data_IF_182441377208
#
_entry.id   IF_182441377208
#
_cell.length_a   1.000
_cell.length_b   1.000
_cell.length_c   1.000
_cell.angle_alpha   90.00
_cell.angle_beta   90.00
_cell.angle_gamma   90.00
#
_symmetry.space_group_name_H-M   'P 1'
#
loop_
_entity.id
_entity.type
_entity.pdbx_description
1 polymer ?
#
# COMPACT_ATOMS: atom_id res chain seq x y z
N UNK A 1 40.05 15.62 29.63
CA UNK A 1 41.30 17.03 28.78
C UNK A 1 42.15 17.18 29.88
N UNK A 2 43.27 17.35 29.28
CA UNK A 2 44.69 17.38 30.31
C UNK A 2 45.09 18.89 30.12
N UNK A 3 45.63 19.35 31.08
CA UNK A 3 46.32 20.38 31.17
C UNK A 3 47.85 20.34 31.73
N UNK A 4 48.54 20.63 31.15
CA UNK A 4 50.43 20.54 31.46
C UNK A 4 50.74 22.18 31.30
N UNK A 5 51.87 21.88 32.82
CA UNK A 5 52.26 22.95 32.69
C UNK A 5 53.88 22.72 32.21
N UNK A 6 54.22 23.57 31.24
CA UNK A 6 55.58 22.98 30.48
C UNK A 6 56.53 24.44 30.93
N UNK A 7 57.56 24.43 30.67
CA UNK A 7 58.63 25.03 30.03
C UNK A 7 58.49 25.60 29.11
N UNK A 8 59.18 26.29 28.75
CA UNK A 8 59.34 26.31 27.06
C UNK A 8 60.62 26.06 26.74
N UNK A 9 61.37 25.93 27.34
CA UNK A 9 63.02 25.11 27.11
C UNK A 9 62.99 23.93 26.84
N UNK A 10 61.61 23.41 27.51
CA UNK A 10 61.61 22.08 28.37
C UNK A 10 63.07 21.50 28.79
N UNK A 11 63.69 22.38 29.51
CA UNK A 11 64.47 22.30 30.61
C UNK A 11 64.19 21.44 31.62
N UNK A 12 64.61 21.12 32.29
CA UNK A 12 64.25 20.12 34.10
C UNK A 12 64.51 21.25 34.55
N UNK A 13 63.69 21.98 35.74
CA UNK A 13 63.41 22.89 36.39
C UNK A 13 64.16 22.42 37.81
N UNK A 14 65.15 23.63 38.41
CA UNK A 14 65.92 22.93 39.29
C UNK A 14 64.87 22.88 40.78
N UNK A 15 66.08 21.41 41.56
CA UNK A 15 64.86 21.09 42.70
C UNK A 15 63.60 20.29 42.46
N UNK A 16 62.84 20.43 43.34
CA UNK A 16 61.81 19.53 43.83
C UNK A 16 60.40 20.36 43.29
N UNK A 17 60.41 21.06 42.07
CA UNK A 17 59.04 21.75 41.69
C UNK A 17 57.53 21.50 42.29
N UNK A 18 56.64 22.54 42.97
CA UNK A 18 55.67 21.97 42.78
C UNK A 18 54.72 22.85 42.20
N UNK A 19 53.52 22.32 41.50
CA UNK A 19 52.93 22.86 40.57
C UNK A 19 51.25 22.90 41.31
N UNK A 20 50.66 24.06 40.95
CA UNK A 20 49.14 24.56 40.96
C UNK A 20 48.05 24.63 40.10
N UNK A 21 47.16 24.41 39.23
CA UNK A 21 46.78 24.99 38.33
C UNK A 21 45.81 26.05 39.10
N UNK A 22 45.29 26.99 37.95
CA UNK A 22 44.50 27.97 38.56
C UNK A 22 43.14 28.22 37.36
N UNK A 23 41.72 28.29 37.50
CA UNK A 23 40.83 28.72 36.77
C UNK A 23 39.99 29.99 37.18
N UNK A 24 40.30 30.83 36.61
CA UNK A 24 39.55 31.87 37.12
C UNK A 24 39.83 32.72 38.50
N UNK A 25 40.94 32.33 38.55
CA UNK A 25 41.56 32.86 40.28
C UNK A 25 41.22 31.54 41.47
N UNK A 26 40.38 30.68 40.88
CA UNK A 26 40.29 29.43 41.83
C UNK A 26 41.39 28.26 41.48
N UNK A 27 41.35 27.77 42.32
CA UNK A 27 42.61 26.67 42.21
C UNK A 27 42.23 25.83 42.45
N UNK A 28 42.49 24.74 41.12
CA UNK A 28 41.46 23.62 40.49
C UNK A 28 42.64 22.26 41.51
N UNK A 29 42.00 21.32 42.10
CA UNK A 29 42.34 20.51 43.34
C UNK A 29 42.58 21.38 44.54
N UNK A 30 43.37 20.45 45.45
CA UNK A 30 43.76 20.16 47.19
C UNK A 30 44.59 21.66 47.06
N UNK A 31 45.41 21.82 46.29
CA UNK A 31 46.10 22.51 46.04
C UNK A 31 47.57 22.63 45.42
N UNK A 32 48.98 22.75 46.16
CA UNK A 32 50.30 22.25 45.70
C UNK A 32 50.41 20.92 45.27
N UNK A 33 50.86 20.55 44.39
CA UNK A 33 51.05 18.82 43.60
C UNK A 33 52.67 19.29 42.89
N UNK A 34 53.37 17.49 43.53
CA UNK A 34 54.16 17.40 42.21
C UNK A 34 53.77 16.85 40.76
N UNK A 35 53.13 17.26 40.61
CA UNK A 35 52.54 16.60 39.04
C UNK A 35 52.64 18.07 38.19
N UNK A 36 53.21 17.81 36.84
CA UNK A 36 53.40 19.37 36.14
C UNK A 36 52.20 18.94 35.00
N UNK A 37 51.29 18.25 35.48
CA UNK A 37 49.84 17.51 34.71
C UNK A 37 48.73 17.59 36.03
N UNK A 38 47.27 18.67 35.19
CA UNK A 38 46.72 18.58 35.88
C UNK A 38 44.82 17.63 34.94
N UNK A 39 44.44 16.60 35.46
CA UNK A 39 43.29 16.10 34.60
C UNK A 39 41.55 16.21 34.61
N UNK A 40 41.25 16.72 33.95
CA UNK A 40 39.77 17.09 34.14
C UNK A 40 39.08 16.18 33.24
N UNK A 41 38.42 15.70 34.19
CA UNK A 41 37.42 14.27 33.96
C UNK A 41 36.61 14.58 32.92
N UNK A 42 35.35 15.64 32.89
CA UNK A 42 34.50 15.81 32.28
C UNK A 42 34.32 17.27 32.41
N UNK A 43 34.30 17.52 30.64
CA UNK A 43 34.46 18.68 30.25
C UNK A 43 33.08 19.36 30.42
N UNK A 44 32.64 20.58 30.92
CA UNK A 44 31.23 20.94 30.98
C UNK A 44 31.55 22.54 30.89
N UNK A 45 29.72 22.85 31.00
CA UNK A 45 30.01 24.39 30.23
C UNK A 45 30.71 25.71 31.23
N UNK A 46 30.72 24.89 32.75
CA UNK A 46 31.87 26.25 33.91
C UNK A 46 32.84 25.84 33.65
N UNK A 47 33.50 24.49 32.75
CA UNK A 47 35.16 24.69 32.58
C UNK A 47 35.34 25.44 31.37
N UNK A 48 34.80 26.43 30.83
CA UNK A 48 35.07 27.56 30.39
C UNK A 48 35.53 29.36 31.06
N UNK A 49 36.76 29.12 30.91
CA UNK A 49 37.50 29.96 31.33
C UNK A 49 38.93 30.09 31.23
N UNK A 50 39.70 31.54 32.15
CA UNK A 50 41.13 31.76 31.22
C UNK A 50 41.82 30.73 32.72
N UNK A 51 42.74 30.17 32.18
CA UNK A 51 43.62 28.65 32.96
C UNK A 51 44.90 29.63 32.90
N UNK A 52 45.87 29.29 34.09
CA UNK A 52 47.36 28.89 34.28
C UNK A 52 47.85 28.27 35.42
N UNK A 53 49.18 28.04 35.18
CA UNK A 53 49.93 27.16 36.53
C UNK A 53 50.91 28.26 36.96
N UNK A 54 50.81 27.82 38.80
CA UNK A 54 51.73 28.64 39.41
C UNK A 54 52.93 27.56 39.81
N UNK A 55 53.96 28.10 39.81
CA UNK A 55 55.17 26.82 39.90
C UNK A 55 56.15 27.01 41.57
N UNK A 56 55.97 26.67 42.36
CA UNK A 56 57.11 26.84 43.66
C UNK A 56 57.91 25.95 42.87
N UNK A 57 59.49 27.01 43.08
CA UNK A 57 60.73 26.55 43.07
C UNK A 57 61.34 27.61 44.31
N UNK A 58 62.31 26.61 44.69
CA UNK A 58 62.94 28.03 46.12
C UNK A 58 62.56 28.35 46.50
N UNK A 59 61.81 28.89 46.80
CA UNK A 59 61.27 30.21 47.42
C UNK A 59 60.20 30.97 46.83
N UNK A 60 59.81 30.97 45.59
CA UNK A 60 59.49 31.74 44.43
C UNK A 60 58.21 31.12 43.84
N UNK A 61 57.51 31.96 43.30
CA UNK A 61 56.47 31.61 42.74
C UNK A 61 56.26 31.66 41.43
N UNK A 62 56.21 31.29 40.56
CA UNK A 62 56.66 31.53 39.13
C UNK A 62 54.94 31.50 38.09
N UNK A 63 54.24 32.39 37.54
CA UNK A 63 53.42 31.94 37.07
C UNK A 63 53.40 32.02 35.70
N UNK A 64 52.40 30.98 34.94
CA UNK A 64 52.50 30.97 33.32
C UNK A 64 51.84 32.15 32.50
N UNK A 65 51.99 31.67 31.33
CA UNK A 65 50.69 32.80 30.47
C UNK A 65 49.33 32.51 31.10
N UNK A 66 48.69 33.01 30.96
CA UNK A 66 46.73 32.92 30.99
C UNK A 66 46.57 32.28 29.91
N UNK A 67 46.01 30.90 29.69
CA UNK A 67 45.19 30.74 28.16
C UNK A 67 44.27 30.36 28.17
N UNK A 68 42.72 30.87 27.34
CA UNK A 68 41.40 30.40 27.09
C UNK A 68 41.19 29.69 26.65
N UNK A 69 40.23 28.84 27.49
CA UNK A 69 39.80 27.57 27.24
C UNK A 69 38.37 27.63 27.31
N UNK A 70 37.85 27.56 25.88
CA UNK A 70 36.52 27.13 25.31
C UNK A 70 35.86 25.92 24.88
N UNK A 71 34.28 25.42 25.03
CA UNK A 71 33.37 24.48 25.13
C UNK A 71 33.17 24.83 23.59
N UNK A 72 33.84 24.21 22.71
CA UNK A 72 33.21 24.09 21.41
C UNK A 72 31.99 22.91 20.89
N UNK A 73 30.96 23.34 20.85
CA UNK A 73 29.97 22.71 20.49
C UNK A 73 30.29 22.40 19.13
N UNK A 74 29.36 20.63 18.44
CA UNK A 74 30.11 20.41 17.10
C UNK A 74 28.24 20.56 16.58
N UNK A 75 28.61 21.75 15.45
CA UNK A 75 26.99 22.12 14.77
C UNK A 75 26.55 20.56 14.38
N UNK A 76 25.48 20.94 14.29
CA UNK A 76 24.68 19.65 13.27
C UNK A 76 25.04 19.07 12.24
N UNK A 77 25.38 18.26 11.34
CA UNK A 77 25.73 17.72 9.66
C UNK A 77 25.02 16.51 9.68
N UNK A 78 24.55 17.13 8.07
CA UNK A 78 23.77 15.87 7.06
C UNK A 78 22.74 15.76 7.58
N UNK A 79 21.83 15.95 7.90
CA UNK A 79 20.33 16.00 8.54
C UNK A 79 19.68 15.28 7.36
N UNK A 80 19.54 13.83 7.74
CA UNK A 80 18.38 13.16 6.76
C UNK A 80 16.55 12.79 7.89
N UNK A 81 15.86 12.55 6.66
CA UNK A 81 14.87 12.27 7.11
C UNK A 81 14.44 10.68 6.36
N UNK A 82 14.25 9.47 7.22
CA UNK A 82 13.72 8.42 6.86
C UNK A 82 12.43 7.68 7.65
N UNK A 83 11.64 7.13 6.62
CA UNK A 83 10.09 6.49 6.99
C UNK A 83 10.09 5.10 7.32
N UNK A 84 9.19 4.93 8.28
CA UNK A 84 9.06 3.22 8.74
C UNK A 84 7.15 3.45 8.41
N UNK A 85 7.18 2.61 7.52
CA UNK A 85 7.74 1.98 7.10
C UNK A 85 8.75 2.39 5.51
N UNK A 86 9.65 1.69 5.30
CA UNK A 86 10.76 2.20 4.54
C UNK A 86 10.06 2.83 2.81
N UNK A 87 10.47 3.93 2.38
CA UNK A 87 9.94 4.18 0.90
C UNK A 87 8.41 5.10 1.25
N UNK A 88 7.86 4.93 2.33
CA UNK A 88 6.68 6.01 2.92
C UNK A 88 5.70 5.53 1.93
N UNK A 89 5.55 4.11 1.34
CA UNK A 89 4.09 3.77 1.23
C UNK A 89 3.41 2.98 2.33
N UNK A 90 2.42 3.19 2.75
CA UNK A 90 1.89 3.20 4.06
C UNK A 90 -0.08 2.41 3.90
N UNK A 91 0.05 1.69 4.46
CA UNK A 91 -1.93 1.61 4.24
C UNK A 91 -2.69 2.66 4.85
N UNK A 92 -4.27 3.07 4.76
CA UNK A 92 -4.98 3.83 5.53
C UNK A 92 -5.01 3.08 6.75
N UNK A 93 -4.91 4.09 8.20
CA UNK A 93 -5.23 3.21 9.52
C UNK A 93 -3.89 2.70 9.96
N UNK A 94 -2.98 2.60 9.51
CA UNK A 94 -1.65 2.19 9.65
C UNK A 94 -0.70 3.48 9.87
N UNK A 95 0.52 3.11 11.26
CA UNK A 95 1.66 4.23 11.73
C UNK A 95 2.44 4.52 10.56
N UNK A 96 2.38 5.62 10.21
CA UNK A 96 3.48 6.14 10.16
C UNK A 96 4.96 6.57 10.96
N UNK A 97 5.86 6.27 10.67
CA UNK A 97 7.17 6.91 11.41
C UNK A 97 7.98 7.70 10.74
N UNK A 98 8.41 9.42 11.13
CA UNK A 98 9.25 9.51 10.62
C UNK A 98 10.71 9.98 11.46
N UNK A 99 11.74 9.66 10.99
CA UNK A 99 12.90 9.61 12.02
C UNK A 99 14.05 10.90 11.20
N UNK A 100 13.87 11.54 12.11
CA UNK A 100 14.85 12.57 11.84
C UNK A 100 16.26 12.25 12.17
N UNK A 101 17.22 12.33 11.50
CA UNK A 101 18.35 11.56 11.94
C UNK A 101 19.42 12.47 11.56
N UNK A 102 20.74 12.39 11.98
CA UNK A 102 21.70 13.90 12.32
C UNK A 102 23.25 12.79 12.04
N UNK A 103 24.68 13.50 11.20
CA UNK A 103 25.39 12.72 11.22
C UNK A 103 26.29 12.77 12.21
N UNK A 104 25.97 14.27 12.98
CA UNK A 104 27.10 14.80 13.97
C UNK A 104 26.23 16.03 14.68
N UNK A 105 26.14 16.18 15.63
CA UNK A 105 25.84 17.32 16.76
C UNK A 105 26.71 17.17 18.16
N UNK A 106 26.32 18.21 18.81
CA UNK A 106 26.19 17.92 20.29
C UNK A 106 25.27 18.75 21.07
N UNK A 107 24.97 18.34 22.58
CA UNK A 107 24.23 19.07 23.34
C UNK A 107 22.96 18.68 22.57
N UNK A 108 21.86 19.56 22.98
CA UNK A 108 20.51 19.33 23.25
C UNK A 108 20.18 19.81 21.32
N UNK A 109 19.79 18.97 20.69
CA UNK A 109 18.78 19.52 19.16
C UNK A 109 17.76 19.63 19.10
N UNK A 110 17.49 20.53 18.34
CA UNK A 110 15.75 20.62 18.39
C UNK A 110 15.66 20.73 17.00
N UNK A 111 14.34 19.11 16.50
CA UNK A 111 13.97 18.77 15.76
C UNK A 111 12.72 19.37 15.18
N UNK A 112 12.40 19.44 14.28
CA UNK A 112 10.98 19.86 13.68
C UNK A 112 10.88 18.93 12.40
N UNK A 113 9.56 19.09 12.56
CA UNK A 113 8.56 18.03 11.21
C UNK A 113 7.72 18.85 10.74
N UNK A 114 7.78 18.88 8.87
CA UNK A 114 7.21 19.72 8.56
C UNK A 114 6.47 18.90 7.38
N UNK A 115 5.15 18.92 6.78
CA UNK A 115 4.83 18.71 5.93
C UNK A 115 4.40 19.14 4.35
N UNK A 116 4.57 18.90 3.43
CA UNK A 116 3.95 19.78 2.12
C UNK A 116 5.55 20.67 2.09
N UNK A 117 5.95 21.13 0.48
CA UNK A 117 6.89 21.75 0.45
C UNK A 117 6.64 23.19 0.82
N UNK A 118 5.31 23.63 1.22
CA UNK A 118 5.63 24.88 1.48
C UNK A 118 5.60 24.99 3.16
N UNK A 119 5.54 23.97 3.95
CA UNK A 119 6.18 23.70 5.39
C UNK A 119 5.01 23.79 6.48
N UNK A 120 4.17 23.14 6.42
CA UNK A 120 3.33 23.22 7.75
C UNK A 120 3.94 22.73 8.42
N UNK A 121 4.37 22.74 9.66
CA UNK A 121 4.92 22.55 11.13
C UNK A 121 3.75 21.32 11.68
N UNK A 122 4.60 20.10 12.03
CA UNK A 122 4.11 19.26 12.46
C UNK A 122 3.57 19.35 13.91
N UNK A 123 5.43 18.96 14.63
CA UNK A 123 5.73 18.10 15.44
C UNK A 123 7.36 19.29 15.94
N UNK A 124 7.18 19.39 17.53
CA UNK A 124 9.27 19.96 17.66
C UNK A 124 9.40 19.00 19.03
N UNK A 125 10.65 18.53 19.22
CA UNK A 125 10.85 17.68 19.67
C UNK A 125 12.42 18.19 20.25
N UNK A 126 12.75 18.54 21.25
CA UNK A 126 14.47 18.38 21.97
C UNK A 126 15.13 17.57 22.82
N UNK A 127 16.01 16.94 22.09
CA UNK A 127 16.45 16.08 22.79
C UNK A 127 17.86 15.88 22.55
N UNK A 128 18.80 15.40 23.89
CA UNK A 128 20.15 14.97 23.80
C UNK A 128 20.32 13.42 23.06
N UNK A 129 20.02 13.47 21.34
CA UNK A 129 20.26 12.75 20.60
C UNK A 129 20.51 12.87 19.25
N UNK A 130 21.41 12.25 18.83
CA UNK A 130 21.33 12.28 17.06
C UNK A 130 20.26 11.69 15.91
N UNK A 131 19.01 11.43 16.80
CA UNK A 131 17.99 11.25 16.14
C UNK A 131 16.35 11.33 17.13
N UNK A 132 15.70 11.68 16.24
CA UNK A 132 13.97 12.19 16.71
C UNK A 132 13.33 11.29 16.32
N UNK A 133 12.03 11.02 16.50
CA UNK A 133 10.96 10.10 15.30
C UNK A 133 9.59 10.88 16.28
N UNK A 134 8.65 11.00 14.99
CA UNK A 134 7.55 11.41 15.14
C UNK A 134 6.82 10.47 14.64
N UNK A 135 5.60 10.10 14.76
CA UNK A 135 4.62 9.17 14.39
C UNK A 135 2.89 9.77 14.49
N UNK A 136 2.85 9.12 13.19
CA UNK A 136 1.41 9.32 12.87
C UNK A 136 0.69 7.87 12.74
N UNK A 137 -0.05 8.09 14.06
CA UNK A 137 -0.69 6.01 14.35
C UNK A 137 -1.53 6.08 13.64
N UNK A 138 -2.67 6.73 13.06
CA UNK A 138 -3.49 6.22 11.35
C UNK A 138 -3.87 7.00 10.93
N UNK A 139 -2.64 6.62 9.53
CA UNK A 139 -2.64 7.69 8.29
C UNK A 139 -3.97 7.44 7.61
N UNK A 140 -3.91 8.66 6.94
CA UNK A 140 -5.26 9.28 6.25
C UNK A 140 -4.79 9.20 4.54
N UNK A 141 -5.73 9.22 4.15
CA UNK A 141 -5.06 9.95 2.37
C UNK A 141 -5.05 11.36 2.62
N UNK A 142 -5.45 11.99 3.36
CA UNK A 142 -5.00 13.56 3.16
C UNK A 142 -3.91 13.60 4.04
N UNK A 143 -2.98 12.60 4.55
CA UNK A 143 -1.52 12.61 4.92
C UNK A 143 -0.87 12.53 4.15
N UNK A 144 -1.05 12.13 2.64
CA UNK A 144 -0.32 11.94 1.70
C UNK A 144 0.47 13.26 0.89
N UNK A 145 1.63 13.16 1.46
CA UNK A 145 2.13 14.35 1.20
C UNK A 145 3.82 14.14 0.42
N UNK A 146 4.49 15.25 0.67
CA UNK A 146 6.04 15.21 0.96
C UNK A 146 6.36 15.83 2.28
N UNK A 147 7.50 15.31 3.10
CA UNK A 147 8.07 15.94 3.93
C UNK A 147 9.36 15.94 4.55
N UNK A 148 9.58 16.47 5.08
CA UNK A 148 11.28 16.95 5.81
C UNK A 148 11.39 17.58 7.04
N UNK A 149 12.56 17.12 7.69
CA UNK A 149 12.48 17.02 8.70
C UNK A 149 14.06 18.80 9.07
N UNK A 150 13.93 19.79 10.07
CA UNK A 150 14.69 20.26 10.48
C UNK A 150 15.88 19.82 12.00
N UNK A 151 16.90 20.12 12.29
CA UNK A 151 17.56 20.15 13.42
C UNK A 151 18.39 21.06 13.55
N UNK A 152 18.10 21.84 14.72
CA UNK A 152 19.23 22.90 14.93
C UNK A 152 19.60 22.62 16.53
N UNK A 153 20.90 22.66 17.02
CA UNK A 153 21.63 22.96 18.37
C UNK A 153 22.46 24.76 18.74
N UNK A 154 21.76 25.65 17.63
CA UNK A 154 22.23 26.58 18.20
C UNK A 154 23.32 27.36 17.44
N UNK A 155 23.50 26.88 16.14
CA UNK A 155 24.31 26.93 15.09
C UNK A 155 23.52 27.10 13.86
N UNK A 156 22.38 27.43 13.46
CA UNK A 156 21.37 27.50 12.56
C UNK A 156 20.49 26.27 12.43
N UNK A 157 19.73 26.02 11.74
CA UNK A 157 19.00 24.63 11.38
C UNK A 157 19.43 23.99 10.54
N UNK A 158 19.54 23.28 10.42
CA UNK A 158 19.85 22.28 8.97
C UNK A 158 18.69 21.38 8.13
N UNK A 159 18.06 21.42 7.13
CA UNK A 159 17.03 20.84 6.94
C UNK A 159 17.50 19.11 5.75
N UNK A 160 16.80 18.21 5.97
CA UNK A 160 16.98 16.90 5.21
C UNK A 160 16.06 17.32 4.23
N UNK A 161 16.50 16.03 2.92
CA UNK A 161 15.70 16.49 1.81
C UNK A 161 14.17 16.08 1.94
N UNK A 162 13.72 16.32 1.35
CA UNK A 162 11.79 15.98 0.98
C UNK A 162 12.29 14.34 1.19
N UNK A 163 10.81 13.41 1.39
CA UNK A 163 10.67 11.94 0.97
C UNK A 163 9.23 12.63 1.22
N UNK A 164 8.67 11.47 0.03
CA UNK A 164 7.36 11.39 -0.62
C UNK A 164 6.78 10.08 0.14
N UNK A 165 4.93 10.53 0.66
CA UNK A 165 4.66 9.52 1.57
C UNK A 165 3.35 9.61 0.60
N UNK A 166 2.55 8.34 0.43
CA UNK A 166 2.43 7.85 -0.52
C UNK A 166 1.32 6.66 0.39
N UNK A 167 -0.32 7.20 0.37
CA UNK A 167 -1.12 6.67 1.27
C UNK A 167 -2.18 5.43 0.63
N UNK A 168 -2.38 3.81 0.48
CA UNK A 168 -2.76 3.18 -0.05
C UNK A 168 -3.86 3.08 0.60
N UNK A 169 -5.47 3.64 0.04
CA UNK A 169 -6.59 3.28 0.93
C UNK A 169 -6.97 2.34 0.20
N UNK A 170 -7.53 1.42 1.45
CA UNK A 170 -8.11 -0.54 1.49
C UNK A 170 -9.55 -0.06 0.52
N UNK A 171 -9.68 -1.19 -0.24
CA UNK A 171 -11.09 -1.49 -0.89
C UNK A 171 -12.60 -2.10 -0.02
N UNK A 172 -13.03 -0.85 -0.29
CA UNK A 172 -14.94 -1.04 0.12
C UNK A 172 -15.02 -2.23 -0.13
N UNK A 173 -15.97 -3.33 0.03
CA UNK A 173 -17.02 -4.35 0.11
C UNK A 173 -16.86 -3.86 -1.38
N UNK A 174 -17.34 -4.58 -2.29
CA UNK A 174 -17.50 -4.45 -3.90
C UNK A 174 -18.94 -4.42 -4.08
N UNK A 175 -19.62 -4.24 -4.99
CA UNK A 175 -20.83 -4.39 -5.27
C UNK A 175 -21.18 -4.75 -6.88
N UNK A 176 -21.89 -6.50 -6.43
CA UNK A 176 -21.68 -6.78 -8.07
C UNK A 176 -23.45 -6.75 -8.59
N UNK A 177 -23.05 -6.34 -9.88
CA UNK A 177 -24.63 -6.27 -10.40
C UNK A 177 -24.53 -6.96 -11.90
N UNK A 178 -25.69 -7.71 -11.90
CA UNK A 178 -25.84 -8.75 -13.30
C UNK A 178 -26.47 -8.01 -14.17
N UNK A 179 -26.48 -7.69 -15.77
CA UNK A 179 -27.47 -7.07 -16.61
C UNK A 179 -27.29 -7.42 -17.31
N UNK A 180 -28.80 -8.56 -17.48
CA UNK A 180 -29.24 -8.99 -18.91
C UNK A 180 -30.14 -8.63 -19.68
N UNK A 181 -30.22 -8.58 -20.83
CA UNK A 181 -31.20 -8.37 -21.84
C UNK A 181 -32.83 -8.27 -21.39
N UNK A 182 -33.06 -9.41 -20.60
CA UNK A 182 -34.59 -9.76 -20.38
C UNK A 182 -34.35 -10.53 -18.59
N UNK A 183 -35.68 -10.48 -18.54
CA UNK A 183 -36.18 -10.88 -16.82
C UNK A 183 -37.07 -11.67 -17.32
N UNK A 184 -37.09 -13.25 -17.69
CA UNK A 184 -36.16 -13.95 -16.97
C UNK A 184 -34.59 -14.18 -18.22
N UNK A 185 -33.37 -14.00 -17.76
CA UNK A 185 -32.89 -14.01 -18.71
C UNK A 185 -32.43 -15.46 -19.46
N UNK A 186 -32.54 -15.60 -20.87
CA UNK A 186 -32.85 -16.85 -21.41
C UNK A 186 -31.39 -17.63 -21.74
N UNK A 187 -30.90 -18.89 -22.47
CA UNK A 187 -29.89 -19.30 -22.76
C UNK A 187 -29.55 -18.97 -24.01
N UNK A 188 -28.49 -18.34 -24.55
CA UNK A 188 -27.64 -17.81 -25.34
C UNK A 188 -27.90 -16.39 -25.17
N UNK A 189 -28.12 -15.84 -24.07
CA UNK A 189 -28.13 -13.89 -23.55
C UNK A 189 -26.59 -13.62 -23.83
N UNK A 190 -26.15 -12.76 -23.49
CA UNK A 190 -25.04 -11.81 -23.04
C UNK A 190 -25.04 -11.41 -21.76
N UNK A 191 -24.75 -11.25 -20.37
CA UNK A 191 -25.35 -10.97 -19.57
C UNK A 191 -23.58 -10.06 -18.53
N UNK A 192 -24.01 -8.83 -18.64
CA UNK A 192 -23.15 -7.72 -17.94
C UNK A 192 -22.36 -8.57 -16.49
N UNK A 193 -21.38 -8.98 -15.90
CA UNK A 193 -21.29 -8.64 -14.41
C UNK A 193 -20.28 -7.74 -14.57
N UNK A 194 -21.05 -6.49 -13.77
CA UNK A 194 -20.59 -5.53 -13.24
C UNK A 194 -20.00 -5.12 -11.85
N UNK A 195 -19.19 -5.14 -11.19
CA UNK A 195 -18.53 -5.40 -9.85
C UNK A 195 -17.44 -3.87 -10.04
N UNK A 196 -18.07 -3.24 -9.11
CA UNK A 196 -17.26 -2.14 -8.46
C UNK A 196 -17.00 -1.81 -6.49
N UNK A 197 -16.19 -1.44 -6.20
CA UNK A 197 -15.53 -0.94 -4.79
C UNK A 197 -15.97 0.82 -5.20
N UNK A 198 -16.92 0.45 -4.16
CA UNK A 198 -17.14 2.44 -4.06
C UNK A 198 -15.46 3.25 -3.79
N UNK A 199 -14.61 2.36 -2.94
CA UNK A 199 -13.51 2.99 -2.00
C UNK A 199 -12.35 2.15 -2.08
N UNK A 200 -11.61 2.80 -2.56
CA UNK A 200 -10.11 2.04 -2.59
C UNK A 200 -8.92 2.52 -3.54
N UNK A 201 -7.45 2.42 -3.49
CA UNK A 201 -6.45 3.44 -4.21
C UNK A 201 -6.48 2.35 -5.34
N UNK A 202 -6.09 2.60 -6.52
CA UNK A 202 -5.92 1.44 -7.53
C UNK A 202 -4.35 1.01 -7.59
N UNK A 203 -3.61 0.11 -8.30
CA UNK A 203 -4.79 -0.57 -9.55
C UNK A 203 -5.65 -1.71 -8.52
N UNK A 204 -7.17 -1.72 -8.67
CA UNK A 204 -8.15 -2.31 -8.05
C UNK A 204 -7.89 -3.80 -8.86
N UNK A 205 -7.85 -4.97 -8.25
CA UNK A 205 -7.80 -6.28 -9.11
C UNK A 205 -9.60 -6.77 -8.90
N UNK A 206 -9.97 -7.02 -9.66
CA UNK A 206 -11.41 -8.04 -9.38
C UNK A 206 -11.79 -8.65 -9.90
N UNK A 207 -12.09 -10.15 -9.22
CA UNK A 207 -11.83 -11.45 -9.59
C UNK A 207 -13.61 -11.84 -9.71
N UNK A 208 -14.46 -12.87 -10.57
CA UNK A 208 -15.24 -13.08 -10.59
C UNK A 208 -15.97 -14.22 -10.73
N UNK A 209 -16.91 -14.97 -10.01
CA UNK A 209 -17.04 -16.16 -9.43
C UNK A 209 -18.69 -16.63 -8.91
N UNK A 210 -18.76 -17.57 -9.60
CA UNK A 210 -20.08 -18.83 -9.59
C UNK A 210 -19.99 -19.68 -9.36
N UNK A 211 -20.64 -20.20 -8.71
CA UNK A 211 -20.90 -20.89 -7.61
C UNK A 211 -19.51 -21.34 -6.49
N UNK A 212 -18.78 -20.12 -6.53
CA UNK A 212 -17.44 -20.28 -5.45
C UNK A 212 -16.20 -20.27 -6.93
N UNK A 213 -16.21 -20.66 -8.27
CA UNK A 213 -15.78 -21.18 -8.97
C UNK A 213 -15.33 -19.64 -9.72
N UNK A 214 -13.82 -19.47 -9.98
CA UNK A 214 -13.47 -18.45 -10.45
C UNK A 214 -13.74 -18.29 -12.21
N UNK A 215 -14.64 -17.23 -12.50
CA UNK A 215 -15.04 -17.50 -14.03
C UNK A 215 -14.01 -16.71 -14.94
N UNK A 216 -13.53 -15.29 -14.03
CA UNK A 216 -12.61 -14.41 -14.99
C UNK A 216 -12.29 -13.40 -13.71
N UNK A 217 -10.71 -12.74 -14.48
CA UNK A 217 -10.40 -11.13 -13.46
C UNK A 217 -10.43 -9.79 -14.67
N UNK A 218 -10.76 -8.89 -14.23
CA UNK A 218 -10.40 -7.66 -14.68
C UNK A 218 -9.63 -6.67 -13.83
N UNK A 219 -8.85 -5.99 -14.47
CA UNK A 219 -8.29 -4.83 -13.58
C UNK A 219 -8.81 -3.78 -13.79
N UNK A 220 -9.04 -2.69 -12.56
CA UNK A 220 -8.99 -1.30 -12.72
C UNK A 220 -7.59 -0.44 -12.49
N UNK A 221 -7.50 0.01 -13.30
CA UNK A 221 -5.63 0.65 -13.19
C UNK A 221 -5.66 2.28 -12.77
N UNK A 222 -6.95 2.81 -12.74
CA UNK A 222 -7.29 4.26 -12.29
C UNK A 222 -8.60 4.17 -11.61
N UNK A 223 -8.84 2.90 -11.15
CA UNK A 223 -10.04 3.10 -10.22
C UNK A 223 -11.34 3.09 -10.83
N UNK A 224 -12.46 2.62 -10.17
CA UNK A 224 -13.66 2.03 -10.75
C UNK A 224 -14.18 0.85 -10.19
N UNK A 225 -15.44 0.41 -11.26
CA UNK A 225 -15.67 -0.91 -11.53
C UNK A 225 -15.19 -1.47 -12.74
N UNK A 226 -15.40 -2.59 -13.14
CA UNK A 226 -14.94 -3.74 -14.08
C UNK A 226 -16.75 -4.27 -15.00
N UNK A 227 -16.20 -4.67 -15.47
CA UNK A 227 -17.49 -5.38 -16.48
C UNK A 227 -16.49 -6.85 -16.98
N UNK A 228 -17.29 -7.35 -16.88
CA UNK A 228 -17.22 -8.82 -17.59
C UNK A 228 -18.67 -9.44 -17.90
N UNK A 229 -18.45 -9.69 -19.36
CA UNK A 229 -19.51 -10.34 -20.49
C UNK A 229 -19.43 -11.86 -19.98
N UNK A 230 -20.33 -12.87 -19.60
CA UNK A 230 -20.41 -14.13 -19.98
C UNK A 230 -21.56 -14.48 -20.78
N UNK A 231 -21.52 -15.28 -21.62
CA UNK A 231 -22.51 -15.97 -22.51
C UNK A 231 -23.22 -16.97 -21.76
N UNK A 232 -24.45 -16.83 -21.77
CA UNK A 232 -25.35 -18.14 -20.91
C UNK A 232 -25.62 -19.52 -21.06
N UNK A 233 -25.36 -20.33 -20.32
CA UNK A 233 -25.63 -21.56 -20.66
C UNK A 233 -26.62 -21.90 -19.71
N UNK A 234 -27.40 -22.88 -20.11
CA UNK A 234 -28.01 -24.08 -18.58
C UNK A 234 -27.56 -23.83 -17.32
N UNK A 235 -25.91 -24.38 -17.53
CA UNK A 235 -25.32 -24.24 -16.19
C UNK A 235 -24.80 -22.64 -15.44
N UNK A 236 -25.19 -22.16 -15.91
CA UNK A 236 -24.70 -20.91 -15.67
C UNK A 236 -26.16 -20.00 -14.88
N UNK A 237 -26.72 -21.00 -14.31
CA UNK A 237 -27.58 -20.68 -12.80
C UNK A 237 -27.38 -21.32 -11.99
N UNK A 238 -27.09 -20.15 -10.66
CA UNK A 238 -26.30 -20.24 -9.81
C UNK A 238 -25.95 -18.87 -8.49
N UNK A 239 -25.11 -18.94 -8.01
CA UNK A 239 -24.59 -17.80 -6.84
C UNK A 239 -23.16 -17.11 -7.87
N UNK A 240 -23.71 -15.91 -7.90
CA UNK A 240 -22.40 -15.07 -8.44
C UNK A 240 -21.96 -14.14 -7.02
N UNK A 241 -20.40 -13.73 -7.41
CA UNK A 241 -19.96 -12.82 -6.36
C UNK A 241 -18.72 -12.26 -6.83
N UNK A 242 -17.97 -11.27 -6.58
CA UNK A 242 -16.97 -10.79 -7.28
C UNK A 242 -16.39 -10.03 -6.00
N UNK A 243 -14.76 -10.45 -5.99
CA UNK A 243 -13.81 -10.08 -5.17
C UNK A 243 -13.25 -8.76 -5.72
N UNK A 244 -12.98 -7.81 -5.04
CA UNK A 244 -12.15 -6.33 -5.40
C UNK A 244 -10.87 -6.59 -4.49
N UNK A 245 -9.45 -6.45 -4.77
CA UNK A 245 -8.01 -6.57 -4.06
C UNK A 245 -7.17 -5.36 -4.78
N UNK A 246 -6.24 -4.78 -3.59
CA UNK A 246 -5.61 -3.49 -4.25
C UNK A 246 -4.25 -4.32 -3.36
N UNK A 247 -4.08 -5.21 -2.83
CA UNK A 247 -2.91 -5.83 -2.15
C UNK A 247 -3.05 -5.13 -0.05
N UNK A 248 -3.78 -4.42 -0.22
CA UNK A 248 -4.02 -4.39 1.50
C UNK A 248 -5.00 -4.36 2.64
N UNK A 249 -5.87 -5.16 1.53
CA UNK A 249 -7.27 -6.07 1.85
C UNK A 249 -8.13 -6.44 1.08
N UNK A 250 -8.28 -7.89 0.23
CA UNK A 250 -9.02 -8.59 -0.25
C UNK A 250 -10.61 -8.56 0.17
N UNK A 251 -11.80 -7.55 -0.68
CA UNK A 251 -13.05 -7.81 -0.22
C UNK A 251 -14.11 -8.14 -1.07
N UNK A 252 -15.05 -9.09 -0.42
CA UNK A 252 -16.21 -9.74 -1.40
C UNK A 252 -17.23 -9.50 -1.28
N UNK A 253 -17.75 -9.53 -2.50
CA UNK A 253 -19.12 -8.98 -2.81
C UNK A 253 -20.18 -9.70 -1.84
N UNK A 254 -21.36 -8.94 -1.68
CA UNK A 254 -22.64 -9.95 -0.99
C UNK A 254 -22.83 -11.31 -2.43
N UNK A 255 -23.41 -12.63 -2.06
CA UNK A 255 -23.63 -13.41 -3.42
C UNK A 255 -25.40 -12.70 -4.13
N UNK A 256 -25.42 -13.03 -5.23
CA UNK A 256 -26.27 -12.18 -5.83
C UNK A 256 -26.69 -13.89 -6.53
N UNK A 257 -27.34 -14.45 -6.00
CA UNK A 257 -28.44 -15.36 -7.31
C UNK A 257 -29.19 -14.97 -8.94
N UNK A 258 -29.02 -15.79 -9.57
CA UNK A 258 -29.09 -15.67 -10.66
C UNK A 258 -29.35 -16.87 -11.80
N UNK A 259 -30.77 -16.83 -12.26
CA UNK A 259 -31.00 -17.77 -12.95
C UNK A 259 -31.78 -17.79 -14.47
N UNK A 260 -31.33 -19.18 -15.28
CA UNK A 260 -31.16 -18.85 -16.86
C UNK A 260 -32.20 -19.93 -17.50
N UNK A 261 -33.12 -19.38 -18.24
CA UNK A 261 -34.09 -20.10 -18.72
C UNK A 261 -33.88 -20.92 -19.95
N UNK A 262 -33.91 -22.11 -20.52
CA UNK A 262 -33.76 -22.30 -21.57
C UNK A 262 -35.33 -22.19 -22.46
N UNK A 263 -35.12 -21.59 -23.69
CA UNK A 263 -36.38 -21.60 -24.40
C UNK A 263 -37.05 -22.80 -24.63
N UNK A 264 -38.27 -22.74 -24.32
CA UNK A 264 -39.26 -24.20 -24.36
C UNK A 264 -38.77 -24.52 -26.37
N UNK A 265 -38.36 -25.89 -26.29
CA UNK A 265 -38.07 -26.33 -27.76
C UNK A 265 -40.12 -26.91 -27.95
N UNK A 266 -40.78 -26.24 -28.39
CA UNK A 266 -41.70 -26.58 -28.88
C UNK A 266 -42.52 -27.43 -30.05
N UNK A 267 -41.89 -28.65 -28.65
CA UNK A 267 -42.62 -30.36 -29.79
C UNK A 267 -43.93 -30.08 -30.46
N UNK A 268 -44.67 -29.26 -30.51
CA UNK A 268 -45.91 -28.80 -30.60
C UNK A 268 -46.05 -28.50 -32.59
N UNK A 269 -45.36 -29.07 -33.51
CA UNK A 269 -45.51 -29.22 -34.98
C UNK A 269 -45.25 -30.38 -35.82
N UNK A 270 -44.90 -31.70 -35.20
CA UNK A 270 -44.50 -32.79 -35.53
C UNK A 270 -45.44 -33.93 -35.50
N UNK A 271 -46.59 -33.85 -34.32
CA UNK A 271 -47.61 -34.98 -34.27
C UNK A 271 -48.55 -34.70 -35.46
N UNK A 272 -48.90 -33.19 -35.49
CA UNK A 272 -50.18 -32.66 -36.78
C UNK A 272 -49.73 -33.15 -38.17
N UNK A 273 -48.67 -33.47 -38.29
CA UNK A 273 -48.16 -33.33 -39.92
C UNK A 273 -48.28 -35.06 -40.34
N UNK A 274 -47.43 -35.67 -39.14
CA UNK A 274 -47.95 -37.39 -38.76
C UNK A 274 -48.91 -37.55 -39.39
N UNK A 275 -49.88 -37.59 -37.86
CA UNK A 275 -51.20 -37.94 -38.11
C UNK A 275 -52.27 -37.76 -39.82
N UNK A 276 -52.12 -36.32 -39.99
CA UNK A 276 -52.15 -35.82 -41.25
C UNK A 276 -51.95 -36.41 -42.68
N UNK A 277 -50.83 -37.12 -42.86
CA UNK A 277 -50.44 -37.81 -43.92
C UNK A 277 -50.56 -39.09 -43.48
N UNK A 278 -50.89 -39.95 -42.67
CA UNK A 278 -51.51 -41.13 -42.12
C UNK A 278 -53.27 -41.36 -42.64
N UNK A 279 -53.94 -39.82 -42.09
CA UNK A 279 -54.99 -39.73 -43.02
C UNK A 279 -55.31 -39.55 -44.33
N UNK A 280 -54.49 -38.92 -45.35
CA UNK A 280 -54.31 -39.13 -46.50
C UNK A 280 -53.83 -40.27 -46.99
N UNK A 281 -53.34 -41.14 -46.37
CA UNK A 281 -52.69 -42.06 -47.04
C UNK A 281 -53.96 -43.22 -46.57
N UNK A 282 -54.41 -43.02 -45.91
CA UNK A 282 -55.99 -44.23 -45.43
C UNK A 282 -57.06 -43.93 -46.53
N UNK A 283 -57.30 -42.57 -46.74
CA UNK A 283 -58.37 -42.19 -47.16
C UNK A 283 -58.18 -42.37 -49.14
N UNK A 284 -56.83 -42.14 -49.75
CA UNK A 284 -56.07 -42.88 -50.79
C UNK A 284 -56.34 -44.51 -50.76
N UNK A 285 -56.13 -45.58 -49.93
CA UNK A 285 -56.85 -46.33 -50.29
C UNK A 285 -57.89 -47.33 -50.22
N UNK A 286 -58.81 -46.47 -49.24
CA UNK A 286 -60.03 -46.29 -49.37
C UNK A 286 -60.64 -46.59 -50.74
N UNK A 287 -60.47 -45.09 -51.22
CA UNK A 287 -61.04 -44.78 -52.44
C UNK A 287 -60.09 -45.66 -53.44
N UNK A 288 -58.90 -46.15 -53.59
CA UNK A 288 -58.55 -47.03 -54.25
C UNK A 288 -59.42 -48.42 -54.71
N UNK A 289 -59.83 -48.83 -53.32
CA UNK A 289 -60.37 -50.04 -52.99
C UNK A 289 -62.06 -49.75 -54.04
N UNK A 290 -62.42 -48.67 -53.43
CA UNK A 290 -63.47 -48.90 -54.03
C UNK A 290 -64.00 -48.35 -55.71
N UNK A 291 -62.37 -47.48 -56.01
CA UNK A 291 -62.78 -47.83 -57.54
C UNK A 291 -62.41 -49.21 -58.02
N UNK A 292 -61.71 -49.94 -57.27
CA UNK A 292 -61.21 -51.43 -57.87
C UNK A 292 -62.55 -52.32 -57.53
N UNK A 293 -63.39 -51.86 -56.62
CA UNK A 293 -64.71 -53.00 -56.31
C UNK A 293 -65.46 -52.55 -57.41
N UNK A 294 -65.65 -50.85 -57.62
CA UNK A 294 -66.40 -50.74 -59.11
C UNK A 294 -66.12 -51.25 -59.83
N UNK A 295 -64.73 -51.22 -60.28
CA UNK A 295 -64.77 -52.15 -61.42
C UNK A 295 -64.58 -53.48 -61.31
N UNK A 296 -64.55 -54.10 -60.81
CA UNK A 296 -65.20 -55.68 -60.73
C UNK A 296 -66.48 -55.78 -60.67
N UNK A 297 -67.23 -54.87 -60.26
CA UNK A 297 -68.41 -55.28 -60.19
C UNK A 297 -69.03 -54.40 -61.63
N UNK A 298 -68.60 -54.07 -62.73
CA UNK A 298 -68.99 -53.45 -63.87
C UNK A 298 -67.95 -54.44 -64.77
N UNK A 299 -67.34 -55.37 -64.50
CA UNK A 299 -66.52 -56.33 -65.11
C UNK A 299 -67.42 -57.85 -65.01
N UNK A 300 -67.74 -57.74 -63.85
CA UNK A 300 -69.07 -58.61 -63.71
C UNK A 300 -70.04 -58.88 -64.27
N UNK A 301 -70.66 -57.78 -65.26
CA UNK A 301 -71.88 -57.12 -65.59
C UNK A 301 -72.19 -57.21 -67.00
N UNK A 302 -70.77 -57.45 -67.94
CA UNK A 302 -71.22 -58.04 -69.23
C UNK A 302 -71.53 -59.67 -70.00
N UNK A 303 -72.77 -59.75 -70.17
CA UNK A 303 -73.42 -60.58 -70.77
C UNK A 303 -72.41 -61.03 -72.26
N UNK A 304 -71.93 -62.62 -72.24
CA UNK A 304 -71.08 -62.88 -73.55
C UNK A 304 -72.51 -63.14 -74.93
N UNK A 305 -72.67 -62.50 -75.95
CA UNK A 305 -73.06 -62.94 -76.93
C UNK A 305 -71.62 -63.37 -77.77
N UNK A 306 -71.95 -64.29 -78.27
CA UNK A 306 -71.00 -64.98 -79.58
C UNK A 306 -71.87 -65.70 -80.38
N UNK A 307 -72.27 -65.04 -81.98
CA UNK A 307 -72.78 -65.40 -83.07
C UNK A 307 -71.82 -66.18 -83.81
N UNK A 308 -72.73 -67.12 -84.46
CA UNK A 308 -72.22 -67.80 -85.63
C UNK A 308 -70.50 -67.91 -86.21
N UNK A 309 -70.72 -69.63 -86.49
CA UNK A 309 -70.63 -70.13 -88.16
C UNK A 309 -70.69 -71.66 -88.42
N UNK A 310 -71.48 -72.04 -89.51
CA UNK A 310 -72.07 -73.22 -90.11
C UNK A 310 -72.06 -74.60 -89.40
#
# INVERSE_FOLDING_TARGET
MTLSCVNQLHQRLPGSPQFQFLKDGHALGLGWDNSSQYQVAAVWREDVGYYWCEVWIEHRVIKSKRMWIDMHRVPVRNVSLETQPAGGHVAEGQTLVLACLVSGGTGDINFLWYRGALGVKLETKTQRSLSAKFEIPAVRESDANQYYCSADNGYGPRLSGLVSVTVTVPVSRPVLTLRAPGAPALVGDTVELHCEAQTGSPPILYRFYHDGVTLGNSSAPSGGGVSFNLSLTAEHSGNYSCEADNGVGAQRSEVVPFSVTAPREDRAELTTAVVVEGLFGLLGLLTAVLLICCWCKRKMGQPSARDSVR
#
